data_IF_158390098314
#
_entry.id   IF_158390098314
#
_cell.length_a   1.000
_cell.length_b   1.000
_cell.length_c   1.000
_cell.angle_alpha   90.00
_cell.angle_beta   90.00
_cell.angle_gamma   90.00
#
_symmetry.space_group_name_H-M   'P 1'
#
loop_
_entity.id
_entity.type
_entity.pdbx_description
1 polymer ?
#
# COMPACT_ATOMS: atom_id res chain seq x y z
N UNK A 1 -66.93 41.15 -15.94
CA UNK A 1 -66.01 41.25 -15.12
C UNK A 1 -64.99 40.78 -15.27
N UNK A 2 -63.74 41.78 -15.41
CA UNK A 2 -62.16 41.38 -15.84
C UNK A 2 -61.70 41.25 -14.19
N UNK A 3 -60.49 40.32 -14.02
CA UNK A 3 -59.05 40.71 -13.62
C UNK A 3 -59.05 40.48 -11.96
N UNK A 4 -57.73 39.71 -11.65
CA UNK A 4 -56.63 40.01 -10.40
C UNK A 4 -56.53 39.09 -9.38
N UNK A 5 -55.65 37.78 -9.86
CA UNK A 5 -54.33 37.54 -9.18
C UNK A 5 -54.35 37.10 -7.90
N UNK A 6 -53.93 35.98 -7.51
CA UNK A 6 -53.00 35.44 -6.45
C UNK A 6 -51.88 36.66 -6.31
N UNK A 7 -51.73 36.64 -5.51
CA UNK A 7 -50.44 37.39 -5.05
C UNK A 7 -50.23 37.99 -3.91
N UNK A 8 -50.16 37.23 -2.70
CA UNK A 8 -50.13 37.09 -1.51
C UNK A 8 -48.67 36.70 -0.62
N UNK A 9 -48.71 35.23 -1.25
CA UNK A 9 -47.69 34.66 -0.56
C UNK A 9 -45.95 35.07 -0.99
N UNK A 10 -45.69 35.72 -2.21
CA UNK A 10 -44.47 35.65 -2.69
C UNK A 10 -43.93 36.97 -2.10
N UNK A 11 -43.92 36.62 -0.71
CA UNK A 11 -43.47 38.06 -0.29
C UNK A 11 -42.18 38.01 1.39
N UNK A 12 -42.53 36.87 1.77
CA UNK A 12 -41.00 36.74 2.42
C UNK A 12 -40.02 35.48 1.94
N UNK A 13 -39.43 35.49 0.86
CA UNK A 13 -38.56 35.07 0.01
C UNK A 13 -37.81 36.21 -0.64
N UNK A 14 -37.48 37.18 -0.13
CA UNK A 14 -36.84 38.07 -1.01
C UNK A 14 -36.02 38.96 -0.24
N UNK A 15 -35.88 38.85 1.47
CA UNK A 15 -34.90 39.46 2.04
C UNK A 15 -33.33 38.79 3.11
N UNK A 16 -33.78 37.27 2.45
CA UNK A 16 -32.20 37.04 2.67
C UNK A 16 -31.55 35.85 1.82
N UNK A 17 -31.84 36.55 0.15
CA UNK A 17 -31.14 35.99 -1.03
C UNK A 17 -30.78 37.24 -1.61
N UNK A 18 -29.34 37.89 -0.94
CA UNK A 18 -28.57 38.73 -1.55
C UNK A 18 -26.76 38.77 -1.37
N UNK A 19 -26.65 38.05 -0.13
CA UNK A 19 -25.33 37.39 0.07
C UNK A 19 -24.81 36.87 0.89
N UNK A 20 -25.48 35.19 1.08
CA UNK A 20 -25.28 34.51 1.50
C UNK A 20 -24.57 32.74 1.59
N UNK A 21 -25.67 32.73 -0.02
CA UNK A 21 -25.11 31.38 -0.51
C UNK A 21 -24.06 31.26 -1.64
N UNK A 22 -23.51 32.11 -2.12
CA UNK A 22 -22.39 31.73 -3.12
C UNK A 22 -21.20 31.06 -2.27
N UNK A 23 -20.94 31.95 -1.01
CA UNK A 23 -19.64 31.95 -0.28
C UNK A 23 -20.01 30.53 0.32
N UNK A 24 -20.99 30.34 0.61
CA UNK A 24 -21.43 28.60 1.62
C UNK A 24 -21.12 27.79 0.49
N UNK A 25 -21.74 27.85 -1.03
CA UNK A 25 -21.83 26.81 -2.13
C UNK A 25 -20.34 26.29 -1.86
N UNK A 26 -19.55 27.40 -2.52
CA UNK A 26 -17.95 27.27 -2.49
C UNK A 26 -17.70 26.62 -1.74
N UNK A 27 -17.67 26.91 -0.68
CA UNK A 27 -17.20 26.17 0.81
C UNK A 27 -17.47 24.85 0.51
N UNK A 28 -18.42 24.21 0.33
CA UNK A 28 -19.23 23.15 0.28
C UNK A 28 -18.46 22.13 -1.03
N UNK A 29 -18.35 23.26 -1.83
CA UNK A 29 -17.62 22.52 -3.11
C UNK A 29 -16.37 22.18 -3.12
N UNK A 30 -15.74 23.01 -2.29
CA UNK A 30 -14.31 22.79 -1.58
C UNK A 30 -14.28 21.39 -0.82
N UNK A 31 -14.92 21.47 -0.16
CA UNK A 31 -14.94 20.26 0.83
C UNK A 31 -14.90 18.57 0.50
N UNK A 32 -15.54 18.45 -0.88
CA UNK A 32 -16.06 17.47 -1.14
C UNK A 32 -14.87 16.99 -1.59
N UNK A 33 -13.96 17.90 -1.51
CA UNK A 33 -12.16 17.24 -2.78
C UNK A 33 -11.57 16.03 -1.75
N UNK A 34 -12.17 15.49 -0.64
CA UNK A 34 -11.30 14.71 0.41
C UNK A 34 -11.42 13.27 -0.58
N UNK A 35 -9.69 13.20 -0.93
CA UNK A 35 -9.35 12.10 -1.92
C UNK A 35 -10.41 10.85 -1.83
N UNK A 36 -11.20 10.27 -2.48
CA UNK A 36 -10.89 9.04 -2.93
C UNK A 36 -9.88 7.92 -3.10
N UNK A 37 -9.28 7.19 -2.31
CA UNK A 37 -8.11 6.70 -2.85
C UNK A 37 -8.17 6.27 -3.66
N UNK A 38 -7.36 6.42 -4.97
CA UNK A 38 -7.54 5.62 -6.32
C UNK A 38 -6.56 4.22 -6.28
N UNK A 39 -6.84 3.10 -6.98
CA UNK A 39 -5.95 2.48 -7.24
C UNK A 39 -5.68 2.24 -8.71
N UNK A 40 -4.92 1.49 -9.50
CA UNK A 40 -4.01 1.26 -10.64
C UNK A 40 -3.90 -0.01 -10.70
N UNK A 41 -4.35 -0.35 -11.17
CA UNK A 41 -4.21 -2.04 -11.63
C UNK A 41 -2.85 -2.16 -12.53
N UNK A 42 -2.14 -3.36 -12.21
CA UNK A 42 -0.75 -3.23 -13.00
C UNK A 42 -0.48 -5.32 -12.48
N UNK A 43 0.09 -5.87 -14.12
CA UNK A 43 0.32 -7.14 -13.77
C UNK A 43 1.79 -7.75 -13.31
N UNK A 44 1.29 -8.00 -12.35
CA UNK A 44 2.93 -8.28 -11.87
C UNK A 44 3.85 -9.61 -11.82
N UNK A 45 4.73 -10.44 -11.19
CA UNK A 45 4.96 -11.78 -11.09
C UNK A 45 5.04 -11.14 -9.14
N UNK A 46 4.26 -12.04 -8.68
CA UNK A 46 4.16 -11.81 -7.71
C UNK A 46 5.26 -13.54 -6.54
N UNK A 47 5.86 -13.41 -6.32
CA UNK A 47 6.80 -14.30 -5.46
C UNK A 47 6.13 -14.27 -3.61
N UNK A 48 6.95 -15.66 -3.18
CA UNK A 48 6.51 -15.57 -1.43
C UNK A 48 7.97 -15.75 -1.23
N UNK A 49 8.01 -15.19 0.37
CA UNK A 49 9.22 -15.66 0.86
C UNK A 49 8.86 -15.96 2.71
N UNK A 50 9.76 -16.28 3.66
CA UNK A 50 9.34 -16.50 4.86
C UNK A 50 10.88 -15.76 5.49
N UNK A 51 10.74 -15.98 7.13
CA UNK A 51 11.28 -15.51 7.45
C UNK A 51 12.84 -16.55 7.99
N UNK A 52 12.85 -17.65 7.35
CA UNK A 52 13.68 -18.56 7.48
C UNK A 52 14.67 -18.56 6.58
N UNK A 53 15.94 -19.17 6.83
CA UNK A 53 17.57 -19.21 6.32
C UNK A 53 17.33 -19.16 4.87
N UNK A 54 16.68 -19.90 4.49
CA UNK A 54 16.72 -20.41 3.17
C UNK A 54 16.17 -18.97 2.01
N UNK A 55 14.81 -18.87 2.28
CA UNK A 55 14.24 -17.57 1.58
C UNK A 55 14.70 -15.76 1.85
N UNK A 56 15.48 -16.15 3.42
CA UNK A 56 15.98 -14.79 3.82
C UNK A 56 17.74 -14.81 4.25
N UNK A 57 18.20 -15.97 3.25
CA UNK A 57 19.73 -16.02 3.44
C UNK A 57 20.20 -15.88 4.43
N UNK A 58 20.06 -16.59 5.58
CA UNK A 58 21.29 -16.48 6.57
C UNK A 58 21.93 -17.71 7.49
N UNK A 59 22.60 -17.81 8.15
CA UNK A 59 23.04 -18.62 8.60
C UNK A 59 23.32 -17.96 10.46
N UNK A 60 23.81 -18.87 10.93
CA UNK A 60 23.97 -18.75 12.40
C UNK A 60 25.48 -19.43 13.16
N UNK A 61 25.96 -18.56 13.19
CA UNK A 61 27.78 -18.96 13.86
C UNK A 61 27.59 -20.17 14.68
N UNK A 62 28.42 -21.06 15.56
CA UNK A 62 28.89 -22.28 16.05
C UNK A 62 29.65 -21.27 17.42
N UNK A 63 30.48 -20.59 17.04
CA UNK A 63 31.72 -20.42 17.66
C UNK A 63 30.78 -19.09 18.60
N UNK A 64 30.81 -18.02 18.17
CA UNK A 64 30.66 -16.77 18.21
C UNK A 64 28.40 -16.73 18.59
N UNK A 65 28.53 -17.33 19.84
CA UNK A 65 26.59 -17.69 19.73
C UNK A 65 25.69 -17.01 19.60
N UNK A 66 24.78 -17.69 18.72
CA UNK A 66 23.27 -16.34 18.68
C UNK A 66 22.88 -15.32 17.26
N UNK A 67 24.77 -14.69 16.83
CA UNK A 67 24.10 -13.81 16.03
C UNK A 67 23.97 -14.25 14.66
N UNK A 68 22.48 -13.86 13.89
CA UNK A 68 22.78 -14.16 12.99
C UNK A 68 23.53 -13.63 11.52
N UNK A 69 23.91 -13.65 10.44
CA UNK A 69 24.64 -13.26 9.40
C UNK A 69 24.14 -13.78 8.19
N UNK A 70 24.67 -12.67 7.17
CA UNK A 70 23.96 -12.97 5.88
C UNK A 70 25.32 -14.32 5.20
N UNK A 71 24.67 -15.11 4.67
CA UNK A 71 25.51 -16.10 4.09
C UNK A 71 26.19 -15.53 3.05
N UNK A 72 25.55 -15.32 1.81
CA UNK A 72 26.49 -15.30 0.77
C UNK A 72 25.83 -13.60 -0.09
N UNK A 73 26.91 -13.30 -1.40
CA UNK A 73 26.64 -12.48 -1.75
C UNK A 73 27.17 -10.81 -1.21
N UNK A 74 26.71 -10.14 -1.88
CA UNK A 74 27.84 -8.88 -1.37
C UNK A 74 27.63 -7.75 -0.15
N UNK A 75 26.59 -8.58 0.64
CA UNK A 75 27.02 -8.79 1.94
C UNK A 75 27.20 -9.59 3.08
N UNK A 76 27.73 -10.67 2.40
CA UNK A 76 28.44 -11.83 2.78
C UNK A 76 28.92 -11.91 4.75
N UNK A 77 28.71 -11.84 5.90
CA UNK A 77 29.51 -12.58 6.93
C UNK A 77 28.73 -10.99 7.85
N UNK A 78 28.39 -9.98 6.96
CA UNK A 78 27.37 -9.05 7.80
C UNK A 78 26.66 -9.38 9.27
N UNK A 79 26.26 -8.51 9.87
CA UNK A 79 25.11 -8.82 10.92
C UNK A 79 23.48 -9.00 9.87
N UNK A 80 22.79 -9.83 10.16
CA UNK A 80 21.52 -10.05 9.76
C UNK A 80 20.23 -9.77 10.99
N UNK A 81 19.57 -8.93 10.82
CA UNK A 81 18.41 -8.92 11.92
C UNK A 81 17.37 -9.99 11.25
N UNK A 82 16.88 -11.18 11.70
CA UNK A 82 15.89 -12.10 11.40
C UNK A 82 14.64 -11.45 11.23
N UNK A 83 13.83 -11.45 10.05
CA UNK A 83 12.27 -11.14 10.34
C UNK A 83 12.25 -9.54 10.82
N UNK A 84 13.37 -8.63 10.51
CA UNK A 84 12.71 -7.18 10.82
C UNK A 84 13.31 -6.90 8.58
N UNK A 85 12.03 -5.74 8.34
CA UNK A 85 12.15 -5.69 7.18
C UNK A 85 13.27 -4.76 6.89
N UNK A 86 13.73 -3.84 5.57
CA UNK A 86 14.40 -2.76 4.98
C UNK A 86 13.95 -1.39 5.66
N UNK A 87 12.42 -1.30 5.77
CA UNK A 87 12.13 -0.31 6.70
C UNK A 87 11.82 0.08 7.85
N UNK A 88 12.53 -1.55 8.99
CA UNK A 88 12.84 -1.48 10.04
C UNK A 88 12.01 -2.10 11.03
N UNK A 89 10.63 -2.30 10.09
CA UNK A 89 9.28 -3.01 10.69
C UNK A 89 9.52 -4.27 10.91
N UNK A 90 8.61 -5.16 11.95
CA UNK A 90 8.88 -6.82 12.15
C UNK A 90 8.23 -7.50 10.57
N UNK A 91 8.10 -8.01 10.26
CA UNK A 91 7.85 -8.85 9.13
C UNK A 91 6.81 -9.85 9.59
N UNK A 92 5.29 -9.52 8.66
CA UNK A 92 4.06 -9.76 9.08
C UNK A 92 3.14 -10.52 7.85
N UNK A 93 2.09 -10.97 7.54
CA UNK A 93 0.93 -11.04 6.91
C UNK A 93 0.51 -9.72 6.30
N UNK A 94 1.13 -9.38 5.14
CA UNK A 94 0.42 -7.76 4.51
C UNK A 94 2.35 -6.98 4.15
N UNK A 95 3.25 -7.45 4.97
CA UNK A 95 4.25 -7.38 4.13
C UNK A 95 5.03 -7.59 3.19
N UNK A 96 5.28 -6.45 2.27
CA UNK A 96 5.56 -6.90 0.58
C UNK A 96 7.23 -5.98 0.28
N UNK A 97 7.69 -6.86 -0.45
CA UNK A 97 9.43 -6.89 -0.92
C UNK A 97 8.85 -6.14 -2.28
N UNK A 98 9.59 -5.14 -2.62
CA UNK A 98 9.14 -4.22 -4.08
C UNK A 98 10.84 -3.47 -4.48
N UNK A 99 11.01 -2.99 -5.32
CA UNK A 99 11.60 -2.02 -5.72
C UNK A 99 11.15 -0.45 -5.17
N UNK A 100 12.02 -0.29 -4.53
CA UNK A 100 11.41 1.54 -4.51
C UNK A 100 11.78 2.64 -4.70
N UNK A 101 12.16 2.27 -5.88
CA UNK A 101 12.34 3.74 -6.91
C UNK A 101 10.81 3.24 -7.86
N UNK A 102 10.56 2.46 -7.63
CA UNK A 102 8.56 2.40 -8.44
C UNK A 102 7.84 2.01 -7.35
N UNK A 103 8.20 1.94 -6.14
CA UNK A 103 7.08 1.76 -5.21
C UNK A 103 7.70 2.32 -3.92
N UNK A 104 7.58 3.69 -3.19
CA UNK A 104 8.23 3.70 -2.05
C UNK A 104 7.33 2.79 -0.96
N UNK A 105 8.24 2.77 -0.02
CA UNK A 105 7.56 2.67 1.30
C UNK A 105 6.16 2.59 1.91
N UNK A 106 5.73 1.76 2.35
CA UNK A 106 4.25 2.35 2.67
C UNK A 106 3.37 2.47 1.67
N UNK A 107 3.64 2.06 0.41
CA UNK A 107 2.49 2.09 -0.97
C UNK A 107 1.72 1.12 -0.66
N UNK A 108 0.53 1.31 -0.60
CA UNK A 108 -0.57 0.06 -0.50
C UNK A 108 -1.02 -0.49 -1.51
N UNK A 109 -0.93 -2.00 -1.40
CA UNK A 109 -1.52 -2.97 -2.84
C UNK A 109 -2.78 -3.55 -2.10
N UNK A 110 -3.20 -4.40 -3.16
CA UNK A 110 -4.05 -5.26 -2.88
C UNK A 110 -3.85 -6.26 -3.96
N UNK A 111 -3.59 -7.84 -3.78
CA UNK A 111 -2.79 -8.72 -4.42
C UNK A 111 -4.11 -9.67 -4.29
N UNK A 112 -4.87 -10.09 -5.41
CA UNK A 112 -5.78 -11.29 -5.52
C UNK A 112 -4.88 -12.42 -4.72
N UNK A 113 -5.75 -13.21 -3.87
CA UNK A 113 -5.61 -14.06 -3.23
C UNK A 113 -4.60 -14.36 -1.84
N UNK A 114 -3.76 -12.99 -1.29
CA UNK A 114 -3.17 -12.91 -0.71
C UNK A 114 -3.89 -11.21 0.69
N UNK A 115 -4.58 -10.32 -0.12
CA UNK A 115 -5.38 -9.70 0.52
C UNK A 115 -4.53 -8.28 0.37
N UNK A 116 -4.56 -7.25 1.22
CA UNK A 116 -4.32 -6.30 1.39
C UNK A 116 -2.63 -5.87 2.04
N UNK A 117 -1.58 -5.54 1.53
CA UNK A 117 -0.49 -5.61 1.98
C UNK A 117 0.20 -3.89 1.70
N UNK A 118 1.79 -3.75 2.12
CA UNK A 118 2.18 -2.68 2.25
C UNK A 118 3.52 -2.80 1.86
N UNK A 119 4.18 -2.01 1.28
CA UNK A 119 5.85 -1.90 1.01
C UNK A 119 6.76 -1.90 1.77
N UNK A 120 7.33 -2.28 2.77
CA UNK A 120 8.06 -2.08 4.18
C UNK A 120 9.66 -3.31 4.02
N UNK A 121 9.59 -3.63 2.84
CA UNK A 121 10.66 -4.36 2.56
C UNK A 121 11.70 -4.24 1.25
N UNK A 122 12.40 -4.50 1.04
CA UNK A 122 13.31 -4.67 -0.61
C UNK A 122 13.99 -5.95 -0.63
N UNK A 123 14.44 -6.71 -1.84
CA UNK A 123 15.12 -7.52 -1.92
C UNK A 123 15.94 -7.67 -3.03
N UNK A 124 17.31 -7.96 -3.01
CA UNK A 124 18.10 -7.86 -4.36
C UNK A 124 17.41 -8.70 -5.56
N UNK A 125 17.05 -9.32 -5.53
CA UNK A 125 16.26 -10.48 -6.85
C UNK A 125 14.65 -9.38 -7.19
N UNK A 126 14.72 -8.19 -6.39
CA UNK A 126 13.14 -7.69 -6.66
C UNK A 126 13.14 -6.81 -6.79
N UNK A 127 13.61 -6.72 -8.39
CA UNK A 127 13.87 -5.05 -8.85
C UNK A 127 12.90 -4.78 -10.34
N UNK A 128 12.76 -3.77 -10.38
CA UNK A 128 11.70 -3.39 -11.42
C UNK A 128 10.58 -2.99 -11.45
N UNK A 129 9.40 -2.36 -12.09
CA UNK A 129 7.78 -1.88 -11.78
C UNK A 129 7.08 -3.58 -11.24
N UNK A 130 7.84 -4.58 -11.99
CA UNK A 130 6.69 -5.86 -12.02
C UNK A 130 7.11 -6.83 -11.54
N UNK A 131 7.39 -6.82 -10.28
CA UNK A 131 8.09 -7.95 -9.65
C UNK A 131 7.94 -7.63 -8.10
N UNK A 132 7.18 -8.46 -7.37
CA UNK A 132 7.04 -8.38 -5.59
C UNK A 132 7.56 -9.66 -5.22
N UNK A 133 7.38 -9.85 -3.89
CA UNK A 133 7.87 -10.66 -2.85
C UNK A 133 6.73 -10.64 -1.63
N UNK A 134 5.69 -11.16 -1.54
CA UNK A 134 4.94 -11.40 -0.66
C UNK A 134 5.51 -12.27 0.83
N UNK A 135 5.26 -11.87 2.04
CA UNK A 135 5.64 -12.37 3.15
C UNK A 135 4.71 -13.31 3.61
N UNK A 136 5.35 -14.41 4.15
CA UNK A 136 4.21 -15.61 4.69
C UNK A 136 5.32 -15.79 6.33
N UNK A 137 4.32 -16.55 6.78
CA UNK A 137 5.04 -16.62 8.25
C UNK A 137 5.65 -17.75 8.10
N UNK A 138 5.59 -18.75 7.39
CA UNK A 138 6.23 -19.99 7.08
C UNK A 138 6.70 -20.52 6.00
N UNK A 139 7.71 -20.72 5.62
CA UNK A 139 8.36 -21.31 4.88
C UNK A 139 7.35 -22.52 3.70
N UNK A 140 6.77 -23.62 4.45
CA UNK A 140 5.66 -24.08 3.86
C UNK A 140 4.71 -23.34 2.76
N UNK A 141 4.32 -21.99 3.32
CA UNK A 141 2.76 -21.37 2.70
C UNK A 141 3.46 -20.77 1.69
N UNK A 142 4.88 -20.01 1.87
CA UNK A 142 5.42 -19.59 0.61
C UNK A 142 5.55 -20.43 -0.43
N UNK A 143 6.36 -21.40 -0.11
CA UNK A 143 5.90 -22.84 -1.13
C UNK A 143 4.46 -23.02 -1.83
N UNK A 144 3.67 -22.95 -1.04
CA UNK A 144 2.74 -22.99 -1.25
C UNK A 144 1.97 -22.27 -2.68
N UNK A 145 2.13 -20.94 -2.13
CA UNK A 145 1.72 -19.75 -2.65
C UNK A 145 2.66 -19.84 -4.24
N UNK A 146 3.90 -20.37 -4.39
CA UNK A 146 4.61 -20.52 -5.39
C UNK A 146 4.73 -19.14 -6.09
N UNK A 147 4.78 -18.63 -7.20
CA UNK A 147 5.34 -18.27 -8.27
C UNK A 147 4.24 -17.46 -9.07
N UNK A 148 3.41 -16.30 -9.47
CA UNK A 148 2.51 -16.07 -9.91
C UNK A 148 2.26 -14.89 -10.31
N UNK A 149 1.61 -14.70 -11.83
CA UNK A 149 1.74 -13.19 -12.16
C UNK A 149 0.07 -13.26 -12.34
N UNK A 150 -0.23 -12.08 -11.54
CA UNK A 150 -1.46 -11.23 -10.57
C UNK A 150 -1.35 -10.21 -10.98
N UNK A 151 -2.62 -9.61 -11.72
CA UNK A 151 -3.11 -8.04 -11.60
C UNK A 151 -2.97 -7.42 -10.08
N UNK A 152 -2.64 -7.00 -9.37
CA UNK A 152 -2.16 -6.28 -8.34
C UNK A 152 -3.05 -5.09 -8.39
N UNK A 153 -3.70 -4.32 -7.33
CA UNK A 153 -4.35 -2.99 -7.57
C UNK A 153 -3.38 -1.96 -6.26
N UNK A 154 -2.42 -1.36 -7.14
CA UNK A 154 -1.49 -0.03 -6.34
C UNK A 154 -2.55 0.74 -5.94
N UNK A 155 -2.47 1.37 -4.97
CA UNK A 155 -2.87 2.32 -4.33
C UNK A 155 -2.09 3.85 -4.73
N UNK A 156 -3.10 4.93 -5.82
CA UNK A 156 -1.88 5.67 -5.86
C UNK A 156 -2.77 7.03 -4.37
N UNK A 157 -1.71 7.95 -4.39
CA UNK A 157 -1.63 8.75 -3.19
C UNK A 157 -1.27 9.69 -3.91
N UNK A 158 -2.69 10.86 -4.27
CA UNK A 158 -2.13 12.48 -5.16
C UNK A 158 -1.31 13.02 -3.72
#
# INVERSE_FOLDING_TARGET
MRCFNRAAEARRARYSQRYGGFALAVLLAVLCSAGCARYVDRPMIVTAYSSDKISTNWRRGRILFWRAYVASGPNKGKRKYVGITSSGTKARKGTIAADTRYYPYGTVMKIPGYGKGVVEDIGSAIKGPNRLDVYFSTRKKALKWGRQKLTVSVRQDD
#
